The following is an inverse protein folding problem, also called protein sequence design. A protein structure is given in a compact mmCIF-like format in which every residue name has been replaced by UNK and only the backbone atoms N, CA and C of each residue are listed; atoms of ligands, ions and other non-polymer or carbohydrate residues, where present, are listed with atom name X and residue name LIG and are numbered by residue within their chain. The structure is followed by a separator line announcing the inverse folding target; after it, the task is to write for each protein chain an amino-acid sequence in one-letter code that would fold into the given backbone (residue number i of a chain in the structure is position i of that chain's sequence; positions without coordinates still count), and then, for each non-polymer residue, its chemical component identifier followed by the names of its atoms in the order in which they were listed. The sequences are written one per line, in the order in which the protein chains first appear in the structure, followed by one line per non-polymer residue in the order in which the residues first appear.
data_IF_365259099771
#
_entry.id   IF_365259099771
#
_cell.length_a   1.000
_cell.length_b   1.000
_cell.length_c   1.000
_cell.angle_alpha   90.00
_cell.angle_beta   90.00
_cell.angle_gamma   90.00
#
_symmetry.space_group_name_H-M   'P 1'
#
loop_
_entity.id
_entity.type
_entity.pdbx_description
1 polymer ?
#
# COMPACT_ATOMS: atom_id res chain seq x y z
N UNK A 1 10.29 -54.88 0.45
CA UNK A 1 11.10 -55.03 -0.99
C UNK A 1 11.20 -53.72 -2.15
N UNK A 2 12.92 -53.76 -2.45
CA UNK A 2 13.20 -52.39 -3.22
C UNK A 2 12.49 -52.30 -4.66
N UNK A 3 11.85 -51.43 -4.86
CA UNK A 3 11.68 -51.20 -6.73
C UNK A 3 12.41 -51.55 -7.02
N UNK A 4 12.82 -52.39 -7.96
CA UNK A 4 13.87 -52.24 -9.35
C UNK A 4 13.94 -50.81 -10.12
N UNK A 5 14.99 -50.35 -10.41
CA UNK A 5 14.85 -49.13 -11.41
C UNK A 5 15.52 -49.81 -12.54
N UNK A 6 13.99 -49.42 -13.55
CA UNK A 6 13.75 -49.99 -15.00
C UNK A 6 14.90 -49.40 -15.96
N UNK A 7 15.97 -50.35 -16.04
CA UNK A 7 17.38 -49.56 -16.76
C UNK A 7 17.01 -49.31 -18.11
N UNK A 8 15.99 -49.44 -18.90
CA UNK A 8 15.78 -49.34 -19.97
C UNK A 8 15.43 -47.92 -20.23
N UNK A 9 14.30 -48.03 -19.69
CA UNK A 9 13.93 -46.49 -19.59
C UNK A 9 14.77 -44.89 -19.46
N UNK A 10 15.96 -46.08 -18.61
CA UNK A 10 16.97 -44.27 -18.45
C UNK A 10 17.98 -44.19 -19.73
N UNK A 11 17.90 -45.93 -20.12
CA UNK A 11 18.67 -45.82 -21.63
C UNK A 11 18.26 -44.96 -22.67
N UNK A 12 16.94 -45.18 -23.14
CA UNK A 12 16.00 -44.41 -23.60
C UNK A 12 15.99 -42.97 -23.92
N UNK A 13 16.17 -42.49 -22.71
CA UNK A 13 16.16 -40.98 -22.30
C UNK A 13 17.31 -40.51 -22.83
N UNK A 14 18.82 -41.19 -22.74
CA UNK A 14 19.58 -40.47 -22.87
C UNK A 14 20.05 -40.75 -24.68
N UNK A 15 19.50 -41.69 -25.16
CA UNK A 15 19.45 -41.59 -26.39
C UNK A 15 18.32 -40.10 -27.55
N UNK A 16 17.74 -40.18 -26.69
CA UNK A 16 16.22 -38.67 -27.41
C UNK A 16 17.79 -37.67 -27.08
N UNK A 17 18.29 -37.21 -25.85
CA UNK A 17 19.42 -35.90 -25.91
C UNK A 17 20.32 -36.48 -26.67
N UNK A 18 21.13 -37.39 -26.96
CA UNK A 18 21.87 -37.16 -28.20
C UNK A 18 21.42 -37.15 -29.64
N UNK A 19 20.24 -37.48 -29.91
CA UNK A 19 19.18 -36.90 -31.44
C UNK A 19 19.14 -35.49 -31.26
N UNK A 20 18.86 -35.12 -30.27
CA UNK A 20 18.88 -33.97 -30.12
C UNK A 20 20.53 -32.83 -29.84
N UNK A 21 21.20 -32.95 -29.35
CA UNK A 21 22.64 -32.13 -30.28
C UNK A 21 23.14 -32.78 -31.19
N UNK A 22 22.74 -33.52 -32.15
CA UNK A 22 23.28 -34.44 -33.35
C UNK A 22 22.28 -32.76 -34.04
N UNK A 23 21.07 -32.52 -34.16
CA UNK A 23 20.29 -31.86 -34.40
C UNK A 23 20.55 -30.39 -35.03
N UNK A 24 21.28 -29.71 -33.73
CA UNK A 24 22.18 -28.83 -33.63
C UNK A 24 23.30 -28.71 -34.13
N UNK A 25 23.93 -29.62 -33.80
CA UNK A 25 25.54 -29.51 -34.59
C UNK A 25 25.00 -30.00 -36.33
N UNK A 26 24.35 -30.30 -36.81
CA UNK A 26 23.73 -30.30 -37.85
C UNK A 26 23.11 -28.75 -38.49
N UNK A 27 22.12 -28.08 -37.75
CA UNK A 27 21.80 -26.88 -38.09
C UNK A 27 22.83 -26.20 -38.11
N UNK A 28 23.86 -26.08 -37.15
CA UNK A 28 25.24 -25.25 -37.30
C UNK A 28 26.02 -25.35 -38.17
N UNK A 29 26.41 -26.30 -38.70
CA UNK A 29 26.85 -27.33 -40.21
C UNK A 29 26.45 -26.69 -41.33
N UNK A 30 25.03 -26.63 -41.60
CA UNK A 30 24.02 -26.36 -42.28
C UNK A 30 24.25 -24.72 -42.84
N UNK A 31 24.25 -24.10 -41.73
CA UNK A 31 24.75 -22.47 -41.76
C UNK A 31 26.10 -22.50 -42.06
N UNK A 32 26.81 -22.74 -41.41
CA UNK A 32 28.29 -22.22 -42.09
C UNK A 32 28.60 -23.01 -43.34
N UNK A 33 27.60 -23.79 -43.98
CA UNK A 33 28.49 -24.24 -45.14
C UNK A 33 27.21 -23.33 -46.56
N UNK A 34 26.54 -22.70 -45.85
CA UNK A 34 25.28 -21.47 -46.56
C UNK A 34 26.54 -20.55 -46.34
N UNK A 35 26.95 -20.08 -45.63
CA UNK A 35 28.04 -18.74 -45.27
C UNK A 35 28.93 -18.80 -46.28
N UNK A 36 29.86 -20.42 -46.37
CA UNK A 36 30.69 -20.47 -47.17
C UNK A 36 30.67 -20.22 -48.95
N UNK A 37 28.84 -20.83 -48.62
CA UNK A 37 28.82 -21.06 -50.59
C UNK A 37 28.42 -19.67 -50.31
N UNK A 38 27.63 -18.77 -50.06
CA UNK A 38 27.49 -17.15 -49.68
C UNK A 38 28.73 -16.39 -50.32
N UNK A 39 30.01 -16.83 -49.41
CA UNK A 39 31.47 -16.23 -49.20
C UNK A 39 32.52 -16.68 -50.49
N UNK A 40 32.23 -17.99 -51.57
CA UNK A 40 32.56 -18.32 -52.48
C UNK A 40 31.69 -18.08 -53.54
N UNK A 41 30.84 -16.78 -53.50
CA UNK A 41 29.89 -16.40 -54.93
C UNK A 41 29.72 -17.31 -55.70
N UNK A 42 29.20 -18.52 -54.93
CA UNK A 42 28.34 -19.54 -55.79
C UNK A 42 26.81 -19.46 -55.37
N UNK A 43 26.40 -18.19 -54.45
CA UNK A 43 25.27 -17.62 -54.68
C UNK A 43 25.10 -16.26 -54.91
N UNK A 44 24.63 -15.32 -56.03
CA UNK A 44 24.88 -14.32 -56.04
C UNK A 44 23.58 -13.69 -55.44
N UNK A 45 24.13 -12.61 -54.73
CA UNK A 45 22.62 -11.69 -54.12
C UNK A 45 23.65 -10.03 -54.67
N UNK A 46 22.14 -9.46 -54.98
CA UNK A 46 22.82 -7.93 -55.61
C UNK A 46 22.15 -7.69 -54.33
N UNK A 47 22.85 -6.38 -54.23
CA UNK A 47 22.72 -5.23 -53.44
C UNK A 47 22.36 -4.71 -54.33
N UNK A 48 20.51 -4.07 -53.41
CA UNK A 48 20.14 -3.08 -53.85
C UNK A 48 20.53 -2.09 -53.28
N UNK A 49 21.17 -1.17 -53.74
CA UNK A 49 21.66 0.27 -52.93
C UNK A 49 20.14 1.54 -53.11
N UNK A 50 19.83 1.92 -52.12
CA UNK A 50 18.76 2.77 -52.33
C UNK A 50 19.65 3.92 -53.13
N UNK A 51 18.77 4.42 -53.66
CA UNK A 51 18.84 5.50 -54.54
C UNK A 51 19.13 6.44 -53.49
N UNK A 52 20.62 6.89 -54.25
CA UNK A 52 21.39 8.10 -53.74
C UNK A 52 20.36 9.11 -54.10
N UNK A 53 19.20 10.16 -52.91
CA UNK A 53 19.45 11.29 -53.20
C UNK A 53 20.47 11.62 -52.68
N UNK A 54 20.81 13.06 -53.59
CA UNK A 54 22.06 14.05 -53.93
C UNK A 54 21.01 14.76 -52.37
N UNK A 55 20.95 14.96 -51.30
CA UNK A 55 20.61 15.75 -50.59
C UNK A 55 21.96 16.89 -50.36
N UNK A 56 21.23 18.26 -51.30
CA UNK A 56 22.22 19.35 -50.87
C UNK A 56 22.65 19.77 -49.30
N UNK A 57 23.62 19.84 -49.33
CA UNK A 57 24.29 20.05 -47.52
C UNK A 57 22.91 21.18 -47.04
N UNK A 58 22.05 20.73 -46.55
CA UNK A 58 20.92 21.36 -45.31
C UNK A 58 22.51 21.73 -44.22
N UNK A 59 22.33 22.48 -43.51
CA UNK A 59 22.85 22.84 -42.53
C UNK A 59 22.03 22.06 -41.52
N UNK A 60 22.82 21.05 -40.84
CA UNK A 60 21.95 20.22 -39.94
C UNK A 60 21.71 20.36 -38.87
N UNK A 61 20.06 20.40 -38.80
CA UNK A 61 18.94 21.05 -37.85
C UNK A 61 19.43 21.29 -36.67
N UNK A 62 19.97 22.34 -35.84
CA UNK A 62 20.12 22.68 -34.72
C UNK A 62 19.16 21.83 -33.81
N UNK A 63 19.73 20.81 -32.74
CA UNK A 63 18.79 20.46 -31.63
C UNK A 63 18.18 21.63 -30.85
N UNK A 64 17.09 21.59 -30.52
CA UNK A 64 16.49 22.84 -29.68
C UNK A 64 16.60 22.24 -28.16
N UNK A 65 17.32 23.11 -27.31
CA UNK A 65 17.45 22.88 -26.17
C UNK A 65 16.87 24.03 -25.54
N UNK A 66 16.38 23.49 -23.85
CA UNK A 66 15.98 23.93 -22.56
C UNK A 66 16.86 23.67 -21.66
N UNK A 67 16.90 24.66 -20.61
CA UNK A 67 17.74 24.37 -19.34
C UNK A 67 16.67 24.30 -18.25
N UNK A 68 17.04 23.47 -17.07
CA UNK A 68 16.14 23.74 -16.21
C UNK A 68 17.01 23.84 -14.60
N UNK A 69 16.85 24.94 -13.86
CA UNK A 69 17.35 25.62 -13.18
C UNK A 69 16.45 25.57 -11.85
N UNK A 70 16.64 24.98 -10.56
CA UNK A 70 16.01 24.87 -9.59
C UNK A 70 17.15 25.58 -8.35
N UNK A 71 16.83 26.26 -7.19
CA UNK A 71 17.56 26.55 -5.72
C UNK A 71 16.64 25.65 -4.81
N UNK A 72 17.46 24.59 -3.98
CA UNK A 72 17.33 24.14 -3.43
C UNK A 72 17.17 24.75 -1.94
N UNK A 73 17.53 25.65 -1.61
CA UNK A 73 17.47 26.08 -0.20
C UNK A 73 17.29 27.86 -0.54
N UNK A 74 16.98 28.38 1.14
CA UNK A 74 16.87 30.05 0.86
C UNK A 74 17.92 30.34 0.93
N UNK A 75 18.92 29.66 1.48
CA UNK A 75 20.61 29.77 1.72
C UNK A 75 21.27 30.13 0.39
N UNK A 76 21.12 28.84 -0.57
CA UNK A 76 21.58 28.91 -1.65
C UNK A 76 21.04 30.25 -2.41
N UNK A 77 19.52 30.77 -2.66
CA UNK A 77 19.18 31.92 -3.17
C UNK A 77 20.34 33.06 -2.65
N UNK A 78 20.05 33.08 -1.23
CA UNK A 78 21.06 34.56 -0.92
C UNK A 78 22.36 34.95 -1.28
N UNK A 79 23.08 33.65 -2.46
CA UNK A 79 24.27 34.22 -2.66
C UNK A 79 24.71 33.94 -3.98
N UNK A 80 23.64 34.50 -5.14
CA UNK A 80 23.75 34.78 -6.64
C UNK A 80 24.16 33.41 -7.28
N UNK A 81 23.80 32.30 -6.84
CA UNK A 81 24.34 31.16 -7.48
C UNK A 81 22.87 30.70 -8.20
N UNK A 82 21.85 31.06 -8.40
CA UNK A 82 20.97 30.92 -9.39
C UNK A 82 21.13 31.87 -10.43
N UNK A 83 21.08 32.95 -10.39
CA UNK A 83 21.86 33.52 -11.56
C UNK A 83 23.15 33.25 -12.19
N UNK A 84 23.67 32.51 -11.31
CA UNK A 84 25.05 32.17 -11.57
C UNK A 84 24.73 30.26 -13.03
N UNK A 85 23.82 30.16 -12.63
CA UNK A 85 23.51 28.75 -12.67
C UNK A 85 22.81 29.48 -14.47
N UNK A 86 22.17 29.94 -14.34
CA UNK A 86 21.29 30.57 -15.76
C UNK A 86 22.43 31.22 -16.19
N UNK A 87 23.27 31.68 -16.39
CA UNK A 87 23.83 32.15 -16.51
C UNK A 87 24.62 31.03 -17.50
N UNK A 88 25.40 30.22 -16.41
CA UNK A 88 26.22 29.04 -16.89
C UNK A 88 25.22 28.48 -18.14
N UNK A 89 24.30 28.44 -18.27
CA UNK A 89 23.31 27.05 -18.92
C UNK A 89 23.20 28.10 -20.15
N UNK A 90 23.09 29.19 -20.23
CA UNK A 90 23.00 30.14 -20.89
C UNK A 90 24.56 29.95 -21.80
N UNK A 91 25.56 30.27 -21.09
CA UNK A 91 26.44 30.41 -22.04
C UNK A 91 27.15 28.76 -22.51
N UNK A 92 27.11 27.77 -21.69
CA UNK A 92 27.02 26.33 -22.10
C UNK A 92 26.19 25.90 -24.00
N UNK A 93 24.87 27.22 -23.83
CA UNK A 93 24.24 26.97 -24.79
C UNK A 93 25.00 27.54 -26.15
N UNK A 94 24.98 29.09 -25.54
CA UNK A 94 25.47 29.79 -26.69
C UNK A 94 26.88 29.72 -27.79
N UNK A 95 27.56 29.07 -26.55
CA UNK A 95 28.97 28.39 -27.12
C UNK A 95 28.55 26.93 -28.10
N UNK A 96 27.43 26.56 -28.26
CA UNK A 96 27.78 25.76 -29.15
C UNK A 96 26.92 25.68 -30.43
N UNK A 97 27.51 25.82 -31.35
CA UNK A 97 27.10 26.02 -33.09
C UNK A 97 25.79 25.35 -33.22
N UNK A 98 25.87 24.06 -32.65
CA UNK A 98 24.66 22.99 -32.90
C UNK A 98 23.57 23.33 -31.78
N UNK A 99 23.04 24.00 -30.88
CA UNK A 99 22.37 24.81 -30.37
C UNK A 99 21.54 25.56 -30.65
N UNK A 100 20.20 25.66 -30.13
CA UNK A 100 19.52 26.25 -29.81
C UNK A 100 18.49 26.57 -28.49
N UNK A 101 18.82 27.26 -28.17
CA UNK A 101 18.12 27.73 -27.05
C UNK A 101 16.10 28.11 -26.77
N UNK A 102 15.42 27.08 -26.44
CA UNK A 102 14.39 27.69 -26.62
C UNK A 102 14.15 28.12 -25.52
N UNK A 103 14.63 27.86 -24.21
CA UNK A 103 13.74 28.81 -22.76
C UNK A 103 14.60 27.87 -21.76
N UNK A 104 15.04 28.63 -20.74
CA UNK A 104 15.21 28.62 -19.85
C UNK A 104 14.70 28.34 -18.73
N UNK A 105 14.11 27.21 -17.94
CA UNK A 105 13.04 27.74 -17.18
C UNK A 105 13.56 27.69 -15.53
N UNK A 106 12.85 27.96 -14.20
CA UNK A 106 13.22 27.96 -13.34
C UNK A 106 12.04 27.46 -12.61
N UNK A 107 12.39 27.63 -11.54
CA UNK A 107 11.59 26.89 -10.30
C UNK A 107 12.39 27.73 -8.78
N UNK A 108 11.99 28.71 -8.19
CA UNK A 108 12.84 29.58 -6.92
C UNK A 108 11.81 28.33 -5.97
N UNK A 109 12.93 28.06 -4.58
CA UNK A 109 12.63 27.30 -3.61
C UNK A 109 12.33 28.08 -2.33
N UNK A 110 11.43 28.27 -1.94
CA UNK A 110 10.76 28.70 -0.73
C UNK A 110 10.78 27.29 0.04
N UNK A 111 11.19 27.51 1.31
CA UNK A 111 11.80 26.28 2.30
C UNK A 111 10.78 25.24 2.25
N UNK A 112 11.06 24.15 2.40
CA UNK A 112 10.37 22.68 3.10
C UNK A 112 8.91 22.47 3.75
N UNK A 113 7.87 23.24 3.30
CA UNK A 113 6.31 23.11 3.37
C UNK A 113 5.81 23.44 2.59
N UNK A 114 4.80 22.74 1.99
CA UNK A 114 3.93 23.17 0.72
C UNK A 114 3.85 24.20 -0.18
N UNK A 115 3.39 24.10 -1.65
CA UNK A 115 2.98 24.99 -2.33
C UNK A 115 4.06 26.23 -3.01
N UNK A 116 5.26 25.35 -3.88
CA UNK A 116 5.39 25.81 -5.04
C UNK A 116 4.91 25.31 -5.58
N UNK A 117 4.30 25.23 -6.73
CA UNK A 117 4.23 24.50 -7.77
C UNK A 117 4.98 24.56 -9.03
N UNK A 118 5.68 23.65 -8.86
CA UNK A 118 6.99 23.53 -9.83
C UNK A 118 6.58 24.01 -11.42
N UNK A 119 6.52 25.30 -11.34
CA UNK A 119 5.31 26.03 -12.90
C UNK A 119 6.43 25.58 -13.72
N UNK A 120 8.16 25.90 -13.66
CA UNK A 120 9.07 26.02 -14.73
C UNK A 120 9.21 24.32 -15.01
N UNK A 121 9.09 24.09 -14.38
CA UNK A 121 9.37 22.60 -14.50
C UNK A 121 8.10 21.82 -15.10
N UNK A 122 6.79 22.26 -14.89
CA UNK A 122 6.01 21.64 -15.76
C UNK A 122 5.78 22.18 -16.83
N UNK A 123 5.54 23.49 -16.88
CA UNK A 123 5.72 24.42 -18.27
C UNK A 123 6.95 24.08 -19.61
N UNK A 124 8.02 22.99 -18.80
CA UNK A 124 9.37 22.61 -19.73
C UNK A 124 8.52 21.30 -19.90
N UNK A 125 8.26 20.61 -19.40
CA UNK A 125 7.41 19.12 -19.38
C UNK A 125 6.55 19.24 -20.87
N UNK A 126 5.67 20.13 -20.25
CA UNK A 126 4.79 20.56 -21.49
C UNK A 126 5.06 20.94 -22.76
N UNK A 127 6.25 21.96 -22.76
CA UNK A 127 6.85 22.29 -23.88
C UNK A 127 7.41 21.19 -24.86
N UNK A 128 8.33 20.03 -23.96
CA UNK A 128 8.97 19.15 -24.70
C UNK A 128 8.17 18.24 -25.04
N UNK A 129 6.81 17.81 -24.45
CA UNK A 129 5.60 17.03 -24.92
C UNK A 129 5.19 17.41 -25.76
N UNK A 130 5.07 19.11 -26.17
CA UNK A 130 4.54 19.83 -28.04
C UNK A 130 5.12 19.60 -28.78
N UNK A 131 6.45 18.72 -28.39
CA UNK A 131 7.46 18.75 -29.49
C UNK A 131 8.58 20.08 -29.77
N UNK A 132 8.50 20.99 -28.57
CA UNK A 132 9.42 21.97 -28.79
C UNK A 132 10.91 22.08 -28.56
N UNK A 133 11.12 21.20 -27.45
CA UNK A 133 12.22 20.60 -27.30
C UNK A 133 13.04 19.23 -27.16
N UNK A 134 14.42 19.20 -27.85
CA UNK A 134 14.92 18.13 -28.42
C UNK A 134 15.74 17.44 -26.80
N UNK A 135 16.11 18.39 -26.23
CA UNK A 135 17.12 18.29 -25.15
C UNK A 135 17.23 19.19 -24.14
N UNK A 136 16.76 18.67 -22.32
CA UNK A 136 16.87 18.81 -21.61
C UNK A 136 18.31 19.83 -20.91
N UNK A 137 19.00 20.48 -20.61
CA UNK A 137 20.07 20.48 -19.27
C UNK A 137 19.65 20.71 -18.14
N UNK A 138 20.17 20.24 -17.06
CA UNK A 138 19.66 20.24 -16.10
C UNK A 138 21.20 20.12 -14.84
N UNK A 139 21.37 20.70 -13.73
CA UNK A 139 22.72 20.54 -12.89
C UNK A 139 22.85 18.69 -12.61
N UNK A 140 21.73 18.09 -11.94
CA UNK A 140 21.56 16.99 -11.51
C UNK A 140 20.36 16.62 -10.96
N UNK A 141 20.09 14.97 -11.04
CA UNK A 141 18.83 14.41 -10.48
C UNK A 141 18.44 15.12 -9.84
N UNK A 142 18.77 15.22 -8.51
CA UNK A 142 18.44 15.90 -7.54
C UNK A 142 17.39 17.27 -7.95
N UNK A 143 17.94 17.83 -8.94
CA UNK A 143 17.70 19.27 -9.21
C UNK A 143 15.87 18.76 -10.24
N UNK A 144 16.34 18.24 -10.85
CA UNK A 144 15.30 17.33 -11.94
C UNK A 144 13.75 17.01 -11.07
N UNK A 145 13.62 16.20 -10.04
CA UNK A 145 12.81 15.47 -9.20
C UNK A 145 12.52 16.11 -7.78
N UNK A 146 11.99 15.52 -6.92
CA UNK A 146 11.58 15.73 -5.74
C UNK A 146 11.54 14.84 -4.67
N UNK A 147 11.15 13.25 -5.54
CA UNK A 147 11.37 11.72 -4.96
C UNK A 147 11.67 11.10 -6.22
N UNK A 148 12.38 10.01 -6.30
CA UNK A 148 12.91 9.04 -7.28
C UNK A 148 11.43 8.71 -8.28
N UNK A 149 10.45 8.48 -8.01
CA UNK A 149 9.38 7.76 -8.79
C UNK A 149 8.86 8.91 -9.77
N UNK A 150 9.05 10.18 -9.15
CA UNK A 150 8.92 11.40 -10.04
C UNK A 150 9.78 11.78 -10.93
N UNK A 151 10.87 11.26 -11.03
CA UNK A 151 12.28 11.26 -11.78
C UNK A 151 12.10 10.46 -12.52
N UNK A 152 11.83 9.32 -12.46
CA UNK A 152 11.64 8.05 -13.45
C UNK A 152 10.33 8.07 -13.87
N UNK A 153 9.41 8.60 -13.51
CA UNK A 153 8.38 8.65 -14.86
C UNK A 153 8.36 9.74 -15.16
N UNK A 154 9.23 10.89 -14.87
CA UNK A 154 9.26 12.17 -16.20
C UNK A 154 10.21 11.60 -17.28
N UNK A 155 11.12 11.06 -16.77
CA UNK A 155 12.34 10.34 -17.92
C UNK A 155 11.54 9.13 -18.83
N UNK A 156 10.85 8.60 -18.43
CA UNK A 156 10.13 7.63 -19.56
C UNK A 156 9.08 8.11 -19.87
N UNK A 157 8.06 9.34 -19.55
CA UNK A 157 7.42 10.18 -20.06
C UNK A 157 8.04 11.07 -21.13
N UNK A 158 9.57 11.24 -21.44
CA UNK A 158 10.19 12.33 -22.16
C UNK A 158 10.86 11.22 -23.39
N UNK A 159 10.98 9.70 -22.88
CA UNK A 159 11.70 8.48 -23.43
C UNK A 159 10.62 8.45 -24.32
N UNK A 160 9.60 8.27 -24.22
CA UNK A 160 8.23 7.67 -24.70
C UNK A 160 7.60 8.73 -25.81
N UNK A 161 8.22 10.05 -26.02
CA UNK A 161 8.11 10.60 -27.05
C UNK A 161 8.88 10.24 -28.35
N UNK A 162 7.98 10.84 -29.46
CA UNK A 162 8.29 10.74 -30.99
C UNK A 162 8.60 12.08 -31.74
N UNK A 163 9.81 12.75 -31.75
CA UNK A 163 11.00 11.91 -31.34
C UNK A 163 11.02 12.23 -29.64
N UNK A 164 12.02 11.30 -29.44
CA UNK A 164 12.19 11.25 -27.56
C UNK A 164 13.25 12.51 -27.34
N UNK A 165 12.75 13.15 -26.29
CA UNK A 165 13.51 14.19 -25.78
C UNK A 165 14.75 13.77 -24.54
N UNK A 166 16.32 14.29 -24.61
CA UNK A 166 17.01 13.64 -24.21
C UNK A 166 17.49 14.86 -23.02
N UNK A 167 18.26 14.13 -21.87
CA UNK A 167 18.20 15.04 -20.78
C UNK A 167 19.79 14.39 -19.71
N UNK A 168 20.10 15.94 -19.98
CA UNK A 168 21.68 16.03 -19.67
C UNK A 168 21.48 16.68 -18.45
N UNK A 169 21.88 15.25 -17.23
CA UNK A 169 22.65 15.54 -16.02
C UNK A 169 23.61 16.07 -15.69
N UNK A 170 24.42 17.00 -15.63
CA UNK A 170 25.98 17.58 -15.26
C UNK A 170 26.46 17.34 -14.37
N UNK A 171 26.11 17.33 -13.28
CA UNK A 171 27.12 16.72 -12.35
C UNK A 171 27.02 15.34 -12.23
N UNK A 172 26.14 13.92 -12.62
CA UNK A 172 26.71 13.04 -12.76
C UNK A 172 27.05 12.48 -14.32
N UNK A 173 27.54 13.11 -15.17
CA UNK A 173 27.52 13.26 -16.19
C UNK A 173 26.88 12.47 -17.31
N UNK A 174 25.96 12.23 -17.08
CA UNK A 174 24.89 11.16 -17.99
C UNK A 174 24.06 12.21 -18.79
N UNK A 175 24.08 12.03 -19.74
CA UNK A 175 23.55 12.30 -20.84
C UNK A 175 22.47 11.06 -21.49
N UNK A 176 20.92 11.23 -21.63
CA UNK A 176 19.98 9.79 -21.63
C UNK A 176 19.99 9.80 -23.16
N UNK A 177 20.44 10.64 -24.53
CA UNK A 177 20.69 10.19 -25.34
C UNK A 177 21.43 9.17 -26.30
N UNK A 178 22.60 8.65 -25.51
CA UNK A 178 23.36 7.77 -25.48
C UNK A 178 23.60 6.59 -25.61
N UNK A 179 21.96 5.73 -25.65
CA UNK A 179 21.44 4.57 -24.54
C UNK A 179 21.84 4.47 -23.81
N UNK A 180 22.44 5.23 -22.95
CA UNK A 180 22.65 5.11 -21.55
C UNK A 180 21.27 5.56 -20.43
N UNK A 181 20.71 6.00 -21.35
CA UNK A 181 18.39 5.89 -20.86
C UNK A 181 18.47 5.18 -20.10
N UNK A 182 18.71 3.68 -20.59
CA UNK A 182 18.08 2.39 -19.60
C UNK A 182 18.70 2.37 -18.30
N UNK A 183 20.00 2.48 -18.54
CA UNK A 183 20.75 2.14 -17.50
C UNK A 183 20.64 3.40 -16.21
N UNK A 184 20.35 4.67 -16.76
CA UNK A 184 20.15 5.72 -15.51
C UNK A 184 18.34 5.41 -15.00
N UNK A 185 17.66 4.90 -16.03
CA UNK A 185 16.45 4.18 -15.56
C UNK A 185 16.50 3.54 -14.59
N UNK A 186 17.54 1.89 -15.09
CA UNK A 186 17.15 0.83 -13.85
C UNK A 186 17.78 1.70 -12.61
N UNK A 187 18.83 2.34 -12.77
CA UNK A 187 19.77 2.74 -11.31
C UNK A 187 18.69 2.87 -10.61
N UNK A 188 18.17 4.38 -11.15
CA UNK A 188 17.08 5.21 -10.28
C UNK A 188 15.60 4.31 -9.67
N UNK A 189 15.85 3.13 -10.89
CA UNK A 189 14.48 2.33 -10.17
C UNK A 189 14.98 1.53 -9.11
N UNK A 190 16.03 0.76 -9.11
CA UNK A 190 16.37 -0.29 -8.49
C UNK A 190 16.88 0.94 -6.72
N UNK A 191 17.09 1.96 -6.60
CA UNK A 191 16.86 2.74 -5.77
C UNK A 191 15.03 2.95 -5.16
N UNK A 192 14.61 3.64 -5.80
CA UNK A 192 13.14 3.78 -5.57
C UNK A 192 12.38 2.53 -5.08
N UNK A 193 13.17 1.16 -5.90
CA UNK A 193 12.53 -0.26 -5.11
C UNK A 193 13.42 -0.36 -3.33
N UNK A 194 14.52 0.14 -3.14
CA UNK A 194 15.29 0.06 -1.82
C UNK A 194 14.77 1.12 -1.03
N UNK A 195 14.44 2.60 -1.64
CA UNK A 195 13.46 3.10 -0.31
C UNK A 195 11.99 2.84 -0.07
N UNK A 196 11.30 2.43 -1.13
CA UNK A 196 10.28 1.93 -0.95
C UNK A 196 10.16 0.62 0.29
N UNK A 197 11.15 -0.48 -0.07
CA UNK A 197 11.53 -1.66 0.96
C UNK A 197 11.73 -1.18 2.18
N UNK A 198 12.84 -0.37 2.52
CA UNK A 198 13.14 0.67 3.82
C UNK A 198 12.21 1.77 4.34
N UNK A 199 11.18 2.29 3.91
CA UNK A 199 9.95 2.59 4.17
C UNK A 199 9.50 1.77 5.31
N UNK A 200 8.77 0.45 4.33
CA UNK A 200 8.63 -0.40 4.75
C UNK A 200 8.62 -1.19 6.06
N UNK A 201 9.89 -1.29 5.77
CA UNK A 201 10.74 -2.05 7.34
C UNK A 201 10.49 -0.76 8.39
N UNK A 202 10.65 0.78 8.22
CA UNK A 202 10.99 1.37 9.36
C UNK A 202 8.96 1.44 9.96
N UNK A 203 8.21 1.66 9.37
CA UNK A 203 7.06 1.40 9.45
C UNK A 203 6.21 -0.14 10.14
N UNK A 204 6.48 -1.56 10.01
CA UNK A 204 7.06 -2.50 10.84
C UNK A 204 6.92 -2.50 12.06
N UNK A 205 8.41 -1.44 12.02
CA UNK A 205 9.04 -1.38 12.94
C UNK A 205 8.22 -0.60 14.11
N UNK A 206 8.56 0.22 13.70
CA UNK A 206 7.37 1.63 14.22
C UNK A 206 5.80 0.26 15.18
N UNK A 207 5.04 -0.17 13.88
CA UNK A 207 3.77 -0.83 14.59
C UNK A 207 4.59 -1.96 15.55
N UNK A 208 5.36 -2.64 15.33
CA UNK A 208 5.88 -3.49 16.23
C UNK A 208 6.38 -3.22 17.53
N UNK A 209 7.38 -1.75 17.22
CA UNK A 209 7.52 -1.18 19.03
C UNK A 209 6.04 -0.78 19.61
N UNK A 210 5.12 -0.18 19.18
CA UNK A 210 4.03 0.21 19.62
C UNK A 210 3.30 -1.02 20.42
N UNK A 211 3.66 -2.45 19.28
CA UNK A 211 2.60 -3.55 20.39
C UNK A 211 3.26 -4.25 21.09
N UNK A 212 4.89 -3.59 21.38
CA UNK A 212 5.50 -4.33 22.48
C UNK A 212 5.36 -3.15 23.70
N UNK A 213 5.20 -2.27 23.05
CA UNK A 213 4.77 -1.23 24.47
C UNK A 213 3.00 -1.14 24.82
N UNK A 214 2.48 -1.97 24.43
CA UNK A 214 1.06 -2.14 24.76
C UNK A 214 0.75 -0.64 23.93
N UNK A 215 1.04 -0.22 23.52
CA UNK A 215 0.65 1.63 23.03
C UNK A 215 -0.29 1.37 21.50
N UNK A 216 -0.52 -0.08 20.84
CA UNK A 216 -0.96 -0.41 19.58
C UNK A 216 -2.50 -0.15 19.58
N UNK A 217 -3.26 0.20 18.58
CA UNK A 217 -4.47 0.35 18.36
C UNK A 217 -5.20 -0.83 17.77
N UNK A 218 -5.65 -1.20 18.58
CA UNK A 218 -6.46 -2.61 17.48
C UNK A 218 -7.96 -2.30 17.20
N UNK A 219 -8.28 -2.49 15.75
CA UNK A 219 -9.51 -2.04 15.48
C UNK A 219 -10.53 -2.74 16.15
N UNK A 220 -11.68 -1.45 16.15
CA UNK A 220 -12.98 -2.31 17.12
C UNK A 220 -14.20 -2.23 15.87
N UNK A 221 -14.01 -2.33 14.59
CA UNK A 221 -14.86 -1.65 13.78
C UNK A 221 -15.57 -3.65 13.83
N UNK A 222 -14.99 -4.14 13.68
CA UNK A 222 -15.94 -5.95 14.23
C UNK A 222 -15.99 -6.43 15.57
N UNK A 223 -15.48 -5.79 16.39
CA UNK A 223 -15.62 -5.87 17.94
C UNK A 223 -16.75 -5.61 18.70
N UNK A 224 -18.00 -5.98 18.54
CA UNK A 224 -19.21 -5.73 19.28
C UNK A 224 -18.86 -5.43 21.07
N UNK A 225 -19.16 -4.42 21.27
CA UNK A 225 -19.11 -4.01 22.55
C UNK A 225 -18.56 -2.85 23.13
N UNK A 226 -18.04 -2.55 21.53
CA UNK A 226 -16.51 -1.34 22.19
C UNK A 226 -16.39 -0.29 20.95
N UNK A 227 -16.72 0.75 21.02
CA UNK A 227 -15.98 1.51 20.43
C UNK A 227 -14.99 2.56 20.45
N UNK A 228 -14.36 3.19 19.81
CA UNK A 228 -13.44 4.36 19.86
C UNK A 228 -13.81 5.36 20.21
N UNK A 229 -13.59 6.56 21.41
CA UNK A 229 -14.04 7.99 21.13
C UNK A 229 -12.90 8.37 20.55
N UNK A 230 -13.09 10.24 20.53
CA UNK A 230 -12.60 11.22 19.95
C UNK A 230 -11.23 10.87 20.12
N UNK A 231 -10.79 10.82 21.58
CA UNK A 231 -9.40 10.88 21.95
C UNK A 231 -8.57 9.72 21.53
N UNK A 232 -9.24 8.77 21.16
CA UNK A 232 -8.66 7.52 20.32
C UNK A 232 -8.63 5.77 21.49
N UNK A 233 -9.06 6.26 22.73
CA UNK A 233 -9.51 5.42 23.83
C UNK A 233 -10.67 4.34 23.61
N UNK A 234 -10.10 3.23 23.83
CA UNK A 234 -11.32 2.04 23.97
C UNK A 234 -12.53 2.33 25.12
N UNK A 235 -13.64 2.53 24.83
CA UNK A 235 -14.81 2.58 25.68
C UNK A 235 -15.77 1.19 25.54
N UNK A 236 -16.72 1.21 26.43
CA UNK A 236 -17.49 0.10 26.20
C UNK A 236 -18.83 0.80 25.56
N UNK A 237 -19.47 0.16 24.63
CA UNK A 237 -20.54 -0.03 24.36
C UNK A 237 -22.27 -0.27 25.10
N UNK A 238 -22.43 0.06 25.94
CA UNK A 238 -23.86 -0.41 26.55
C UNK A 238 -24.53 -1.55 26.04
N UNK A 239 -25.00 -0.85 24.90
CA UNK A 239 -26.33 -1.23 24.21
C UNK A 239 -25.78 -2.92 23.45
N UNK A 240 -24.11 -2.95 23.06
CA UNK A 240 -23.99 -3.98 22.50
C UNK A 240 -22.96 -5.04 23.68
N UNK A 241 -22.65 -4.71 24.51
CA UNK A 241 -22.02 -5.13 25.63
C UNK A 241 -23.40 -5.61 26.47
N UNK A 242 -24.32 -5.66 26.56
CA UNK A 242 -25.41 -6.75 26.61
C UNK A 242 -25.66 -8.28 25.65
N UNK A 243 -25.22 -7.73 24.62
CA UNK A 243 -25.22 -8.66 23.66
C UNK A 243 -23.96 -9.79 24.20
N UNK A 244 -22.92 -9.34 24.08
CA UNK A 244 -21.60 -10.17 24.94
C UNK A 244 -21.78 -11.13 25.60
N UNK A 245 -22.66 -10.06 26.83
CA UNK A 245 -22.78 -10.89 28.26
C UNK A 245 -23.65 -11.66 27.80
N UNK A 246 -24.66 -11.61 27.06
CA UNK A 246 -25.70 -12.37 26.79
C UNK A 246 -25.17 -13.91 26.11
N UNK A 247 -24.29 -13.83 25.19
CA UNK A 247 -23.47 -14.58 24.36
C UNK A 247 -22.73 -15.48 25.69
N UNK A 248 -22.11 -15.01 26.17
CA UNK A 248 -21.10 -15.80 27.38
C UNK A 248 -22.08 -16.07 28.48
N UNK A 249 -23.31 -15.36 29.28
CA UNK A 249 -23.82 -16.19 30.44
C UNK A 249 -24.83 -17.44 29.57
N UNK A 250 -25.33 -17.19 28.39
CA UNK A 250 -25.71 -18.49 27.78
C UNK A 250 -25.12 -19.49 27.75
N UNK A 251 -23.64 -19.70 27.27
CA UNK A 251 -22.78 -20.11 26.94
C UNK A 251 -22.42 -20.85 28.31
N UNK A 252 -22.20 -20.20 29.25
CA UNK A 252 -21.52 -20.94 30.77
C UNK A 252 -22.63 -21.47 31.15
N UNK A 253 -23.80 -21.48 30.91
CA UNK A 253 -25.46 -21.91 31.57
C UNK A 253 -25.37 -23.58 30.53
N UNK A 254 -24.40 -23.53 29.19
CA UNK A 254 -24.77 -24.97 28.80
C UNK A 254 -25.27 -24.49 27.34
N UNK A 255 -25.64 -23.81 26.93
CA UNK A 255 -26.23 -23.40 25.61
C UNK A 255 -25.18 -23.77 24.63
N UNK A 256 -25.45 -24.72 23.32
CA UNK A 256 -23.89 -24.55 22.06
C UNK A 256 -24.29 -23.11 21.40
N UNK A 257 -23.08 -22.61 21.05
CA UNK A 257 -22.73 -21.47 19.86
C UNK A 257 -23.79 -21.67 18.79
N UNK A 258 -24.42 -22.94 18.51
CA UNK A 258 -25.43 -23.18 17.29
C UNK A 258 -26.49 -22.62 18.16
N UNK A 259 -27.34 -22.92 18.95
CA UNK A 259 -28.25 -22.16 19.78
C UNK A 259 -28.27 -21.02 20.13
N UNK A 260 -27.58 -20.34 20.68
CA UNK A 260 -27.27 -19.20 20.99
C UNK A 260 -26.98 -18.00 19.53
N UNK A 261 -26.54 -18.97 18.29
CA UNK A 261 -26.72 -18.05 17.07
C UNK A 261 -28.09 -17.98 16.20
N UNK A 262 -29.24 -18.95 16.51
CA UNK A 262 -30.49 -19.27 16.18
C UNK A 262 -30.74 -18.15 17.36
N UNK A 263 -30.81 -18.44 18.49
CA UNK A 263 -31.41 -17.35 19.22
C UNK A 263 -31.25 -15.98 19.30
N UNK A 264 -30.21 -15.40 18.48
CA UNK A 264 -29.99 -13.73 18.21
C UNK A 264 -30.82 -13.88 16.94
N UNK A 265 -30.62 -14.64 16.53
CA UNK A 265 -30.89 -14.18 14.67
C UNK A 265 -32.58 -14.19 14.73
N UNK A 266 -33.82 -15.40 15.30
CA UNK A 266 -34.49 -15.12 16.07
C UNK A 266 -35.45 -13.53 16.53
N UNK A 267 -34.18 -13.13 17.32
CA UNK A 267 -34.41 -11.91 17.47
C UNK A 267 -34.13 -10.61 17.47
N UNK A 268 -33.88 -11.09 15.95
CA UNK A 268 -33.81 -9.75 15.05
C UNK A 268 -32.50 -9.00 15.35
N UNK A 269 -31.43 -9.47 16.28
CA UNK A 269 -30.45 -8.75 16.59
C UNK A 269 -29.40 -9.10 15.19
N UNK A 270 -28.55 -7.81 14.74
CA UNK A 270 -27.47 -7.96 13.60
C UNK A 270 -26.21 -8.47 13.85
N UNK A 271 -25.45 -8.87 13.32
CA UNK A 271 -24.41 -9.83 13.85
C UNK A 271 -23.18 -8.79 13.72
N UNK A 272 -21.75 -8.72 14.13
CA UNK A 272 -20.80 -7.78 13.96
C UNK A 272 -20.73 -6.75 12.71
N UNK A 273 -21.10 -8.11 11.46
CA UNK A 273 -20.53 -7.29 10.28
C UNK A 273 -21.75 -7.18 9.87
N UNK A 274 -22.69 -6.50 10.43
CA UNK A 274 -24.26 -6.17 9.90
C UNK A 274 -25.47 -7.13 8.85
N UNK A 275 -24.66 -8.35 9.41
CA UNK A 275 -25.83 -9.99 8.64
C UNK A 275 -26.97 -10.03 9.21
N UNK A 276 -28.42 -9.93 9.01
CA UNK A 276 -29.28 -10.35 9.59
C UNK A 276 -29.36 -11.58 10.22
N UNK A 277 -28.26 -12.73 9.91
CA UNK A 277 -28.34 -13.86 10.24
C UNK A 277 -26.80 -14.02 11.20
N UNK A 278 -26.92 -14.51 12.57
CA UNK A 278 -25.55 -15.45 12.99
C UNK A 278 -25.01 -16.41 12.63
N UNK A 279 -23.95 -16.56 12.62
CA UNK A 279 -23.41 -17.85 12.39
C UNK A 279 -22.46 -18.47 13.57
N UNK A 280 -22.83 -19.78 13.88
CA UNK A 280 -22.27 -20.86 15.09
C UNK A 280 -20.38 -19.98 15.12
N UNK A 281 -19.70 -20.11 13.92
CA UNK A 281 -18.09 -19.47 14.04
C UNK A 281 -18.42 -18.73 14.41
N UNK A 282 -19.52 -16.96 14.16
CA UNK A 282 -19.13 -16.07 14.55
C UNK A 282 -19.07 -15.99 16.06
N UNK A 283 -20.00 -16.78 16.94
CA UNK A 283 -20.16 -17.07 18.41
C UNK A 283 -19.10 -17.87 18.81
N UNK A 284 -18.50 -18.62 18.15
CA UNK A 284 -16.41 -19.06 18.39
C UNK A 284 -15.83 -18.16 18.49
N UNK A 285 -16.07 -17.51 17.62
CA UNK A 285 -15.21 -15.83 17.70
C UNK A 285 -15.24 -15.31 19.00
N UNK A 286 -16.46 -15.21 19.00
CA UNK A 286 -16.56 -13.77 20.11
C UNK A 286 -16.20 -14.38 21.45
N UNK A 287 -16.46 -15.80 21.76
CA UNK A 287 -16.10 -16.39 22.98
C UNK A 287 -14.28 -16.79 22.89
N UNK A 288 -13.75 -17.00 21.87
CA UNK A 288 -12.40 -17.01 22.18
C UNK A 288 -11.74 -15.87 21.78
N UNK A 289 -11.99 -14.49 21.92
CA UNK A 289 -11.30 -13.64 21.65
C UNK A 289 -11.00 -13.12 22.98
N UNK A 290 -10.26 -12.07 23.23
CA UNK A 290 -9.36 -11.92 25.10
C UNK A 290 -9.64 -10.89 24.81
N UNK A 291 -9.99 -9.99 24.13
CA UNK A 291 -10.65 -8.77 24.26
C UNK A 291 -11.62 -8.18 24.91
N UNK A 292 -12.84 -9.01 25.14
CA UNK A 292 -13.84 -9.28 26.36
C UNK A 292 -13.10 -9.23 27.48
N UNK A 293 -12.35 -10.18 28.17
CA UNK A 293 -11.65 -9.95 29.23
C UNK A 293 -10.87 -8.53 29.39
N UNK A 294 -10.64 -7.43 28.93
CA UNK A 294 -9.69 -6.51 29.26
C UNK A 294 -8.55 -7.02 28.24
N UNK A 295 -8.52 -7.68 27.69
CA UNK A 295 -6.62 -8.49 27.62
C UNK A 295 -6.88 -8.05 26.01
N UNK A 296 -5.72 -7.96 25.40
CA UNK A 296 -4.97 -7.77 24.02
C UNK A 296 -3.94 -8.43 23.64
N UNK A 297 -4.32 -9.54 22.55
CA UNK A 297 -2.79 -10.09 21.83
C UNK A 297 -2.34 -9.71 20.44
N UNK A 298 -1.35 -8.72 20.59
CA UNK A 298 -1.15 -8.40 19.15
C UNK A 298 -0.17 -9.65 18.14
N UNK A 299 -0.18 -8.84 17.00
CA UNK A 299 0.89 -9.24 15.80
C UNK A 299 0.36 -10.88 15.52
N UNK A 300 -0.96 -11.16 15.79
CA UNK A 300 -1.75 -12.42 15.09
C UNK A 300 -1.63 -12.63 13.59
N UNK A 301 -1.13 -11.63 12.96
CA UNK A 301 -1.40 -11.77 11.31
C UNK A 301 -0.10 -10.23 11.05
N UNK A 302 0.48 -11.05 10.05
CA UNK A 302 1.82 -10.02 9.44
C UNK A 302 2.09 -9.72 7.62
N UNK A 303 2.11 -8.78 7.47
CA UNK A 303 2.03 -8.58 5.85
C UNK A 303 3.77 -9.23 5.34
N UNK A 304 3.53 -10.24 4.73
CA UNK A 304 4.74 -11.27 4.26
C UNK A 304 5.82 -10.09 3.16
N UNK A 305 4.85 -9.55 2.36
CA UNK A 305 5.35 -9.06 1.33
C UNK A 305 5.03 -7.39 0.79
N UNK A 306 5.78 -6.66 0.65
CA UNK A 306 5.90 -5.39 1.02
C UNK A 306 4.96 -4.50 -0.33
N UNK A 307 5.04 -5.22 -1.73
CA UNK A 307 4.67 -5.06 -2.89
C UNK A 307 3.09 -5.16 -2.91
N UNK A 308 2.55 -6.63 -2.72
CA UNK A 308 1.29 -7.11 -2.79
C UNK A 308 0.33 -7.28 -1.30
N UNK A 309 1.32 -6.40 -0.55
CA UNK A 309 0.79 -6.31 1.10
C UNK A 309 -0.04 -7.71 1.26
N UNK A 310 -0.29 -8.95 0.71
CA UNK A 310 -0.97 -9.84 1.56
C UNK A 310 -0.28 -10.50 2.74
N UNK A 311 -1.43 -10.46 3.87
CA UNK A 311 -1.58 -10.78 5.17
C UNK A 311 -1.18 -12.30 5.30
N UNK A 312 -0.56 -12.78 6.40
CA UNK A 312 -0.46 -14.09 6.59
C UNK A 312 -0.97 -14.06 8.05
N UNK A 313 -1.07 -15.37 8.39
CA UNK A 313 -1.08 -15.58 9.95
C UNK A 313 0.26 -15.90 10.45
N UNK A 314 0.37 -15.45 11.91
CA UNK A 314 1.28 -15.48 12.21
C UNK A 314 1.48 -17.11 13.12
N UNK A 315 1.75 -17.74 12.57
CA UNK A 315 2.05 -18.97 12.82
C UNK A 315 4.25 -19.51 13.48
N UNK A 316 4.12 -18.71 14.76
CA UNK A 316 5.30 -18.61 14.98
C UNK A 316 6.57 -18.16 13.88
N UNK A 317 6.05 -16.76 13.42
CA UNK A 317 7.11 -16.48 11.77
C UNK A 317 8.08 -15.25 12.69
N UNK A 318 6.72 -14.40 13.83
CA UNK A 318 7.00 -13.26 14.47
C UNK A 318 6.89 -13.04 15.79
N UNK A 319 7.41 -12.51 16.82
CA UNK A 319 6.87 -12.43 18.50
C UNK A 319 5.52 -12.16 18.03
N UNK A 320 4.86 -12.58 18.91
CA UNK A 320 3.60 -11.71 19.54
C UNK A 320 3.73 -11.19 21.18
N UNK A 321 2.84 -10.22 21.08
CA UNK A 321 2.79 -9.75 22.31
C UNK A 321 1.54 -9.51 23.05
N UNK A 322 1.91 -10.05 24.30
CA UNK A 322 0.26 -10.44 25.16
C UNK A 322 0.25 -9.24 26.07
N UNK A 323 -0.75 -8.76 26.32
CA UNK A 323 -0.94 -7.12 27.29
C UNK A 323 -2.74 -7.42 28.04
N UNK A 324 -2.45 -7.94 29.50
CA UNK A 324 -3.55 -8.15 30.51
C UNK A 324 -4.25 -6.07 31.23
N UNK A 325 -5.28 -6.27 31.02
CA UNK A 325 -6.05 -5.23 31.46
C UNK A 325 -5.79 -4.02 31.03
N UNK A 326 -5.47 -3.98 29.25
CA UNK A 326 -5.17 -2.88 28.01
C UNK A 326 -6.76 -1.91 28.21
N UNK A 327 -7.28 -2.59 28.32
CA UNK A 327 -8.87 -1.73 28.16
C UNK A 327 -10.18 -2.37 28.75
N UNK A 328 -11.21 -1.99 28.99
CA UNK A 328 -11.90 -1.32 29.79
C UNK A 328 -12.72 -3.41 29.60
N UNK A 329 -13.26 -4.43 30.46
CA UNK A 329 -13.38 -5.65 30.40
C UNK A 329 -14.78 -5.80 30.30
N UNK A 330 -15.37 -5.96 29.47
CA UNK A 330 -17.23 -6.50 29.36
C UNK A 330 -17.58 -7.60 30.29
N UNK A 331 -16.38 -8.89 30.05
CA UNK A 331 -16.69 -10.12 31.01
C UNK A 331 -15.66 -10.02 31.75
N UNK A 332 -16.21 -11.02 33.27
CA UNK A 332 -14.84 -10.70 34.05
C UNK A 332 -14.13 -12.17 33.66
N UNK A 333 -12.73 -11.97 33.99
CA UNK A 333 -11.88 -12.99 33.86
C UNK A 333 -12.19 -14.40 34.44
N UNK A 334 -13.03 -14.68 35.39
CA UNK A 334 -13.66 -15.84 35.44
C UNK A 334 -13.95 -16.64 34.50
N UNK A 335 -15.42 -16.00 34.33
CA UNK A 335 -16.28 -15.90 33.62
C UNK A 335 -15.57 -16.37 31.99
N UNK A 336 -15.02 -15.76 31.62
CA UNK A 336 -14.16 -15.88 30.51
C UNK A 336 -13.44 -17.12 30.17
N UNK A 337 -12.39 -17.57 31.68
CA UNK A 337 -11.85 -18.43 31.61
C UNK A 337 -12.69 -19.57 31.93
N UNK A 338 -13.82 -19.85 32.26
CA UNK A 338 -14.80 -20.87 32.11
C UNK A 338 -15.46 -20.97 30.63
N UNK A 339 -15.32 -19.98 30.00
CA UNK A 339 -16.44 -19.84 28.84
C UNK A 339 -14.39 -20.57 27.79
N UNK A 340 -13.68 -20.29 28.18
CA UNK A 340 -12.56 -21.17 27.53
C UNK A 340 -12.52 -22.75 27.87
N UNK A 341 -12.10 -23.14 28.99
CA UNK A 341 -12.48 -24.61 29.91
C UNK A 341 -13.53 -25.08 29.08
N UNK A 342 -14.71 -24.14 28.82
CA UNK A 342 -15.75 -25.44 27.87
C UNK A 342 -16.08 -25.63 26.54
N UNK A 343 -15.13 -24.63 25.83
CA UNK A 343 -14.64 -24.32 24.33
C UNK A 343 -13.89 -25.39 24.34
N UNK A 344 -12.75 -25.68 25.04
CA UNK A 344 -11.67 -26.66 24.66
C UNK A 344 -12.14 -28.22 25.05
N UNK A 345 -12.99 -28.39 26.36
CA UNK A 345 -13.97 -29.44 26.08
C UNK A 345 -14.48 -29.86 25.27
N UNK A 346 -15.14 -29.26 24.30
CA UNK A 346 -15.50 -29.54 22.97
C UNK A 346 -17.48 -30.27 23.29
N UNK A 347 -17.62 -30.14 24.16
CA UNK A 347 -18.57 -31.62 24.97
C UNK A 347 -19.96 -30.73 25.06
N UNK A 348 -20.26 -30.12 23.57
CA UNK A 348 -21.83 -29.20 23.54
C UNK A 348 -23.23 -30.58 23.43
N UNK A 349 -23.36 -29.97 24.42
CA UNK A 349 -24.70 -31.26 24.12
C UNK A 349 -26.00 -29.75 23.27
N UNK A 350 -27.30 -30.82 22.98
CA UNK A 350 -28.00 -29.64 23.23
C UNK A 350 -28.88 -29.18 24.29
N UNK A 351 -29.38 -28.33 24.52
CA UNK A 351 -29.78 -27.78 25.95
C UNK A 351 -31.09 -28.49 26.20
N UNK A 352 -31.84 -29.03 26.89
CA UNK A 352 -33.12 -29.42 26.82
C UNK A 352 -34.07 -28.00 27.07
N UNK A 353 -33.77 -26.76 27.84
CA UNK A 353 -34.14 -25.70 28.07
C UNK A 353 -33.73 -24.83 27.36
N UNK A 354 -35.36 -24.41 26.50
CA UNK A 354 -34.90 -22.90 25.70
C UNK A 354 -34.46 -21.92 26.06
N UNK A 355 -33.52 -21.24 25.04
CA UNK A 355 -32.63 -19.80 25.70
C UNK A 355 -34.01 -18.61 26.08
N UNK A 356 -33.71 -18.07 26.91
CA UNK A 356 -34.57 -17.00 27.32
C UNK A 356 -34.05 -15.81 26.46
N UNK A 357 -34.66 -14.90 25.70
CA UNK A 357 -34.60 -13.88 25.19
C UNK A 357 -33.90 -13.10 25.59
N UNK A 358 -33.26 -12.33 25.39
CA UNK A 358 -32.56 -10.78 25.85
C UNK A 358 -33.86 -9.80 26.03
N UNK A 359 -34.04 -9.53 27.57
CA UNK A 359 -34.75 -8.67 27.65
C UNK A 359 -34.60 -6.98 26.56
N UNK A 360 -35.39 -6.70 25.81
CA UNK A 360 -35.78 -5.17 25.31
C UNK A 360 -35.37 -4.07 25.87
N UNK A 361 -33.90 -4.01 26.38
CA UNK A 361 -33.53 -2.71 26.68
C UNK A 361 -33.85 -1.62 25.41
N UNK A 362 -34.21 -0.34 26.05
CA UNK A 362 -34.08 0.48 24.60
C UNK A 362 -32.63 1.18 24.54
N UNK A 363 -32.36 1.11 23.50
CA UNK A 363 -31.21 1.36 23.30
C UNK A 363 -30.47 2.18 21.90
N UNK A 364 -29.58 2.91 22.04
CA UNK A 364 -29.36 4.13 20.89
C UNK A 364 -28.00 3.64 20.15
N UNK A 365 -28.14 3.69 18.78
CA UNK A 365 -27.11 3.24 18.04
C UNK A 365 -25.97 4.73 17.86
N UNK A 366 -24.61 4.55 17.74
CA UNK A 366 -24.03 5.09 18.01
C UNK A 366 -22.80 5.06 16.53
N UNK A 367 -22.41 6.31 16.01
CA UNK A 367 -21.96 5.88 14.34
C UNK A 367 -20.69 5.81 15.25
N UNK A 368 -19.69 4.27 15.05
CA UNK A 368 -18.79 3.97 15.31
C UNK A 368 -17.58 4.70 14.47
N UNK A 369 -17.73 4.70 12.84
CA UNK A 369 -16.89 5.36 11.83
C UNK A 369 -16.91 5.89 11.64
N UNK A 370 -16.23 7.24 10.62
CA UNK A 370 -16.19 8.38 9.55
C UNK A 370 -16.85 9.70 9.90
N UNK A 371 -16.85 10.41 9.44
CA UNK A 371 -16.76 11.93 9.34
C UNK A 371 -18.18 12.04 11.04
N UNK A 372 -19.29 11.18 10.56
CA UNK A 372 -20.44 11.67 11.80
C UNK A 372 -19.93 10.28 13.02
N UNK A 373 -18.68 10.21 12.96
CA UNK A 373 -17.76 9.29 14.26
C UNK A 373 -19.10 9.93 15.92
N UNK A 374 -19.47 9.35 16.57
CA UNK A 374 -19.73 9.82 18.14
C UNK A 374 -20.89 10.39 17.74
N UNK A 375 -21.77 10.86 16.85
CA UNK A 375 -23.63 11.12 16.24
C UNK A 375 -24.15 9.71 17.12
N UNK A 376 -25.07 10.04 17.27
CA UNK A 376 -26.20 9.48 17.62
C UNK A 376 -27.14 8.65 16.47
N UNK A 377 -27.68 7.84 16.82
CA UNK A 377 -28.76 7.83 15.17
C UNK A 377 -30.29 7.84 15.68
N UNK A 378 -31.01 8.76 15.21
CA UNK A 378 -32.40 8.31 15.80
C UNK A 378 -33.07 7.74 14.54
N UNK A 379 -33.46 6.47 15.39
CA UNK A 379 -34.69 5.74 14.00
C UNK A 379 -35.53 6.39 14.21
N UNK A 380 -36.45 6.64 13.19
CA UNK A 380 -37.79 6.70 12.61
C UNK A 380 -38.79 6.04 12.93
N UNK A 381 -38.54 5.02 13.49
CA UNK A 381 -39.88 4.01 13.88
C UNK A 381 -39.77 3.72 15.74
N UNK A 382 -39.16 4.50 16.00
CA UNK A 382 -39.45 4.44 17.54
C UNK A 382 -40.94 4.80 17.77
N UNK A 383 -41.38 3.96 19.14
CA UNK A 383 -42.39 4.61 19.92
C UNK A 383 -42.44 5.95 20.76
N UNK A 384 -43.18 6.45 21.22
CA UNK A 384 -43.51 7.62 22.08
C UNK A 384 -42.44 7.68 23.37
N UNK A 385 -42.59 6.78 23.64
CA UNK A 385 -41.93 5.64 25.28
C UNK A 385 -40.03 5.66 24.59
N UNK A 386 -39.84 5.31 23.72
CA UNK A 386 -38.47 4.90 23.26
C UNK A 386 -38.07 6.27 22.87
N UNK A 387 -38.87 7.47 21.94
CA UNK A 387 -38.07 8.72 22.28
C UNK A 387 -37.98 9.41 23.48
N UNK A 388 -38.78 9.35 24.35
CA UNK A 388 -38.73 10.13 25.85
C UNK A 388 -37.57 9.54 26.49
N UNK A 389 -37.58 8.34 26.44
CA UNK A 389 -36.41 7.60 27.18
C UNK A 389 -35.44 7.54 26.57
N UNK A 390 -35.09 8.12 25.14
CA UNK A 390 -33.69 8.93 24.23
C UNK A 390 -33.12 10.10 24.87
N UNK A 391 -34.26 10.74 24.77
CA UNK A 391 -33.69 12.00 25.40
C UNK A 391 -33.69 12.24 26.73
N UNK A 392 -34.21 11.53 27.85
CA UNK A 392 -33.36 11.43 28.96
C UNK A 392 -32.06 11.17 29.13
N UNK A 393 -32.07 9.92 28.37
CA UNK A 393 -30.72 9.15 28.31
C UNK A 393 -29.43 10.92 27.85
N UNK A 394 -29.90 11.56 26.43
CA UNK A 394 -29.05 12.48 26.49
C UNK A 394 -29.26 13.70 27.14
N UNK A 395 -29.94 14.26 27.59
CA UNK A 395 -30.16 15.21 28.79
C UNK A 395 -29.16 14.42 30.17
N UNK A 396 -29.55 13.43 30.46
CA UNK A 396 -27.89 13.18 31.33
C UNK A 396 -26.90 12.87 31.18
N UNK A 397 -26.41 12.95 29.93
CA UNK A 397 -25.42 12.76 29.25
C UNK A 397 -25.01 14.55 29.49
N UNK A 398 -25.87 15.10 28.99
CA UNK A 398 -25.11 16.49 28.51
C UNK A 398 -25.18 17.56 30.52
N UNK A 399 -25.78 17.07 31.09
CA UNK A 399 -25.67 17.55 32.26
C UNK A 399 -24.74 16.88 33.48
N UNK A 400 -23.56 16.10 32.42
CA UNK A 400 -22.57 15.65 33.10
C UNK A 400 -20.87 16.23 33.00
N UNK A 401 -21.54 16.41 31.31
CA UNK A 401 -20.39 17.69 30.98
C UNK A 401 -20.39 19.15 31.59
N UNK A 402 -21.79 19.64 31.58
CA UNK A 402 -21.51 21.24 32.54
C UNK A 402 -21.39 20.95 33.71
N UNK A 403 -20.78 20.29 34.72
CA UNK A 403 -20.33 19.88 35.50
C UNK A 403 -18.63 19.67 35.79
N UNK A 404 -18.25 19.67 34.55
CA UNK A 404 -16.60 19.45 34.51
C UNK A 404 -16.33 20.89 33.63
N UNK A 405 -17.22 21.71 33.13
CA UNK A 405 -16.47 23.39 33.03
C UNK A 405 -16.48 24.02 34.29
N UNK A 406 -17.43 23.90 35.13
CA UNK A 406 -17.44 24.53 36.46
C UNK A 406 -16.23 24.22 37.03
N UNK A 407 -15.12 23.47 36.97
CA UNK A 407 -13.97 22.86 37.77
C UNK A 407 -12.80 23.26 36.88
N UNK A 408 -12.51 24.19 36.28
CA UNK A 408 -10.93 25.07 34.99
C UNK A 408 -11.79 26.43 35.14
N UNK A 409 -12.13 27.17 36.04
CA UNK A 409 -11.49 28.71 36.44
C UNK A 409 -10.65 28.75 37.56
#
# INVERSE_FOLDING_TARGET
MAKKLDAERIEQARHQEQKRSDRREEQKREIQDTIAKNRSGQRKGRVIMPEKKEYAYQEARKVRVAAYCRVSTAEEAQVGSFEMQVQHFQSVIDNNPNYELVKIYTDEGISGTSVGKRKGFQEMIEDACAGKIDLILTKSISRFGRNIVDILTTLRTLSDLNPPVAVNFESEGINTSDGKNKLVISILSALAELESQQKSIAIKEGIRYRMQEGLYKYSVKNTIGYYRDYSGRVKIEPAEAEIVRYIFDSFTEGASPREIAESLTEQGIRSPKGMEYWRQATIKNILKNEKYCGDVRYQKTYSKDYLTHKTAKNNNILPQWYWENDHPAIIKREQWNKAQELLDAGNWRKSSKPLEAMKKKFTVAKVKSGVLRGYFLLDMMWSKEERDQFIQIINSINELDDGQEERNE
#
